data_IF_899698701014
#
_entry.id   IF_899698701014
#
_cell.length_a   1.000
_cell.length_b   1.000
_cell.length_c   1.000
_cell.angle_alpha   90.00
_cell.angle_beta   90.00
_cell.angle_gamma   90.00
#
_symmetry.space_group_name_H-M   'P 1'
#
loop_
_entity.id
_entity.type
_entity.pdbx_description
1 polymer ?
#
# COMPACT_ATOMS: atom_id res chain seq x y z
N UNK A 1 -16.89 -21.33 17.81
CA UNK A 1 -15.78 -20.37 17.85
C UNK A 1 -16.50 -19.44 16.84
N UNK A 2 -17.00 -18.34 17.31
CA UNK A 2 -16.69 -17.15 16.62
C UNK A 2 -15.41 -16.32 16.03
N UNK A 3 -15.46 -16.00 14.89
CA UNK A 3 -14.44 -15.19 13.82
C UNK A 3 -14.74 -13.81 13.83
N UNK A 4 -14.17 -12.58 14.16
CA UNK A 4 -14.91 -11.20 13.34
C UNK A 4 -13.44 -10.83 12.47
N UNK A 5 -13.77 -10.28 11.50
CA UNK A 5 -13.00 -9.78 10.31
C UNK A 5 -13.51 -8.52 9.98
N UNK A 6 -12.31 -7.42 9.57
CA UNK A 6 -12.23 -6.48 9.24
C UNK A 6 -12.16 -6.44 7.63
N UNK A 7 -12.85 -5.23 6.88
CA UNK A 7 -12.92 -4.68 5.91
C UNK A 7 -12.17 -3.23 5.77
N UNK A 8 -11.32 -2.58 5.55
CA UNK A 8 -10.56 -1.41 5.85
C UNK A 8 -10.94 -0.66 4.31
N UNK A 9 -11.95 -0.01 5.10
CA UNK A 9 -12.68 1.08 3.80
C UNK A 9 -11.78 2.74 3.52
N UNK A 10 -10.43 2.38 2.98
CA UNK A 10 -9.71 3.90 3.25
C UNK A 10 -8.75 4.07 1.88
N UNK A 11 -8.63 5.15 1.62
CA UNK A 11 -7.52 5.58 0.77
C UNK A 11 -6.04 5.68 0.91
N UNK A 12 -5.07 5.79 0.42
CA UNK A 12 -3.53 5.24 0.43
C UNK A 12 -3.60 6.86 0.41
N UNK A 13 -2.29 7.47 0.85
CA UNK A 13 -1.85 8.96 0.59
C UNK A 13 -1.21 8.75 -0.57
N UNK A 14 -1.62 9.36 -1.91
CA UNK A 14 -0.68 8.44 -2.72
C UNK A 14 0.99 9.35 -3.09
N UNK A 15 1.48 8.02 -3.66
CA UNK A 15 2.90 8.43 -3.85
C UNK A 15 3.55 8.31 -2.75
N UNK A 16 2.75 8.12 -0.92
CA UNK A 16 3.38 8.58 0.18
C UNK A 16 3.82 7.09 1.02
N UNK A 17 4.90 6.44 0.85
CA UNK A 17 4.91 5.37 1.79
C UNK A 17 4.39 5.48 3.26
N UNK A 18 5.30 6.61 3.81
CA UNK A 18 5.70 6.68 4.95
C UNK A 18 4.02 6.97 5.72
N UNK A 19 3.43 7.74 5.42
CA UNK A 19 2.23 8.43 5.69
C UNK A 19 1.20 7.29 5.30
N UNK A 20 0.90 6.65 4.31
CA UNK A 20 0.26 5.39 3.81
C UNK A 20 0.47 4.17 5.03
N UNK A 21 1.73 3.81 5.29
CA UNK A 21 2.12 2.79 6.35
C UNK A 21 1.56 3.45 8.08
N UNK A 22 1.84 4.93 7.72
CA UNK A 22 0.92 5.51 9.15
C UNK A 22 -0.11 5.66 9.73
N UNK A 23 -0.35 5.72 8.61
CA UNK A 23 -2.61 5.23 7.91
C UNK A 23 -3.10 3.70 8.48
N UNK A 24 -1.91 2.85 7.90
CA UNK A 24 -2.48 1.67 7.89
C UNK A 24 -2.22 1.54 9.67
N UNK A 25 -0.97 1.73 10.05
CA UNK A 25 -0.87 1.15 11.59
C UNK A 25 -2.07 1.41 12.77
N UNK A 26 -2.71 2.84 12.16
CA UNK A 26 -3.76 3.26 13.12
C UNK A 26 -5.25 2.36 12.90
N UNK A 27 -5.44 1.92 11.70
CA UNK A 27 -6.05 1.32 11.88
C UNK A 27 -6.23 -0.29 11.36
N UNK A 28 -4.93 -1.14 11.55
CA UNK A 28 -4.75 -2.27 12.36
C UNK A 28 -4.89 -2.26 13.67
N UNK A 29 -4.48 -1.11 14.20
CA UNK A 29 -4.72 -1.36 15.79
C UNK A 29 -6.46 -0.77 16.15
N UNK A 30 -6.26 -0.23 15.65
CA UNK A 30 -8.11 0.24 15.58
C UNK A 30 -8.62 -1.14 15.34
N UNK A 31 -8.48 -1.99 14.58
CA UNK A 31 -9.19 -3.35 14.22
C UNK A 31 -8.81 -4.48 14.99
N UNK A 32 -7.65 -4.32 15.57
CA UNK A 32 -7.25 -5.38 17.02
C UNK A 32 -7.99 -4.85 18.30
N UNK A 33 -8.35 -3.61 18.42
CA UNK A 33 -8.76 -3.27 19.87
C UNK A 33 -10.34 -3.68 19.57
N UNK A 34 -11.34 -3.50 18.13
CA UNK A 34 -12.41 -4.01 18.49
C UNK A 34 -12.44 -5.73 18.07
N UNK A 35 -11.07 -6.29 18.48
CA UNK A 35 -11.38 -8.18 18.62
C UNK A 35 -11.35 -8.64 17.29
N UNK A 36 -11.20 -7.81 16.23
CA UNK A 36 -10.63 -8.08 14.55
C UNK A 36 -9.60 -9.09 14.50
N UNK A 37 -9.90 -10.61 13.90
CA UNK A 37 -8.73 -11.51 13.88
C UNK A 37 -7.97 -11.72 12.77
N UNK A 38 -8.48 -10.79 12.07
CA UNK A 38 -8.04 -10.41 10.16
C UNK A 38 -8.30 -9.19 9.96
N UNK A 39 -7.50 -8.60 9.01
CA UNK A 39 -7.81 -7.28 8.60
C UNK A 39 -7.52 -7.43 7.55
N UNK A 40 -8.69 -6.95 6.25
CA UNK A 40 -7.99 -6.87 5.20
C UNK A 40 -8.22 -5.38 4.05
N UNK A 41 -7.27 -5.04 3.93
CA UNK A 41 -6.71 -3.55 3.06
C UNK A 41 -7.04 -3.30 1.31
N UNK A 42 -7.37 -2.55 0.82
CA UNK A 42 -7.80 -2.82 -0.05
C UNK A 42 -6.75 -2.76 -1.40
N UNK A 43 -6.60 -2.89 -2.43
CA UNK A 43 -6.06 -3.00 -3.72
C UNK A 43 -5.42 -1.89 -3.67
N UNK A 44 -3.28 -1.75 -4.07
CA UNK A 44 -2.14 -0.76 -4.18
C UNK A 44 -2.90 0.50 -3.07
N UNK A 45 -2.99 -0.13 -1.69
CA UNK A 45 -2.86 0.80 -0.95
C UNK A 45 -1.46 1.38 -0.31
N UNK A 46 -0.50 0.90 -0.08
CA UNK A 46 1.07 0.88 -0.30
C UNK A 46 1.55 1.60 -1.62
N UNK A 47 1.49 2.69 -2.15
CA UNK A 47 1.58 3.54 -3.04
C UNK A 47 0.44 4.41 -3.49
N UNK A 48 -0.12 3.84 -4.70
CA UNK A 48 -1.32 4.44 -4.98
C UNK A 48 -2.22 3.30 -6.36
N UNK A 49 -3.42 3.66 -6.19
CA UNK A 49 -3.40 3.53 -7.75
C UNK A 49 -3.81 4.66 -8.66
N UNK A 50 -2.85 4.53 -9.77
CA UNK A 50 -2.59 5.61 -10.55
C UNK A 50 -4.10 6.40 -11.74
N UNK A 51 -4.72 6.60 -10.87
CA UNK A 51 -6.08 6.83 -11.40
C UNK A 51 -5.79 8.27 -12.29
N UNK A 52 -6.26 8.47 -13.33
CA UNK A 52 -5.75 9.50 -14.12
C UNK A 52 -4.45 9.88 -14.60
N UNK A 53 -3.57 9.03 -14.37
CA UNK A 53 -2.13 9.45 -14.93
C UNK A 53 -2.52 8.88 -16.22
N UNK A 54 -2.19 9.46 -16.65
CA UNK A 54 -1.68 9.67 -18.82
C UNK A 54 -0.49 9.37 -19.02
N UNK A 55 0.67 9.91 -18.48
CA UNK A 55 2.05 9.18 -18.42
C UNK A 55 2.68 10.17 -19.47
N UNK A 56 1.26 11.59 -20.07
CA UNK A 56 1.69 11.85 -21.36
C UNK A 56 1.95 11.18 -22.29
N UNK A 57 1.71 10.21 -22.44
CA UNK A 57 1.51 8.68 -23.88
C UNK A 57 1.03 9.04 -24.77
N UNK A 58 1.70 9.52 -25.86
CA UNK A 58 0.89 9.10 -26.84
C UNK A 58 1.64 8.10 -28.30
N UNK A 59 1.18 8.18 -29.42
CA UNK A 59 1.86 7.59 -30.61
C UNK A 59 3.36 7.68 -30.79
N UNK A 60 4.39 7.60 -30.27
CA UNK A 60 5.45 7.53 -30.34
C UNK A 60 6.05 9.01 -29.28
N UNK A 61 5.42 9.09 -28.63
CA UNK A 61 5.26 10.20 -27.29
C UNK A 61 6.11 10.02 -26.28
N UNK A 62 7.44 10.75 -25.63
CA UNK A 62 7.69 10.38 -24.26
C UNK A 62 8.40 11.30 -23.63
N UNK A 63 7.68 12.30 -23.45
CA UNK A 63 8.17 13.49 -22.57
C UNK A 63 8.72 13.27 -21.37
N UNK A 64 9.47 14.40 -20.98
CA UNK A 64 10.16 14.04 -19.69
C UNK A 64 9.28 14.46 -18.63
N UNK A 65 8.15 14.97 -18.58
CA UNK A 65 7.10 15.04 -17.30
C UNK A 65 6.11 13.54 -17.57
N UNK A 66 6.26 13.07 -18.44
CA UNK A 66 5.74 11.42 -18.30
C UNK A 66 6.79 10.54 -17.51
N UNK A 67 7.71 10.38 -18.04
CA UNK A 67 9.29 10.09 -16.99
C UNK A 67 9.38 9.96 -15.63
N UNK A 68 9.12 11.49 -15.52
CA UNK A 68 8.90 11.73 -13.86
C UNK A 68 7.75 11.37 -13.28
N UNK A 69 6.41 11.41 -13.74
CA UNK A 69 5.22 10.81 -13.22
C UNK A 69 5.03 9.27 -13.19
N UNK A 70 6.19 8.63 -14.06
CA UNK A 70 6.39 7.17 -13.49
C UNK A 70 7.51 6.68 -12.52
N UNK A 71 8.73 7.88 -12.97
CA UNK A 71 9.23 7.51 -11.47
C UNK A 71 8.89 7.80 -10.42
N UNK A 72 8.26 8.93 -10.25
CA UNK A 72 7.28 9.15 -8.91
C UNK A 72 6.78 7.91 -8.52
N UNK A 73 6.04 7.08 -9.51
CA UNK A 73 5.31 5.90 -9.21
C UNK A 73 6.36 4.94 -8.68
N UNK A 74 7.07 4.72 -9.58
CA UNK A 74 8.27 3.31 -9.08
C UNK A 74 9.01 3.72 -7.68
N UNK A 75 9.18 5.34 -7.36
CA UNK A 75 10.29 5.02 -5.96
C UNK A 75 9.04 5.57 -4.92
N UNK A 76 7.64 5.25 -5.29
CA UNK A 76 6.36 4.97 -4.26
C UNK A 76 6.16 3.40 -4.40
N UNK A 77 6.88 2.35 -4.87
CA UNK A 77 6.50 0.99 -4.77
C UNK A 77 7.75 0.53 -3.57
N UNK A 78 7.06 -0.64 -2.88
CA UNK A 78 8.13 -1.50 -1.99
C UNK A 78 8.82 -2.79 -2.63
N UNK A 79 9.73 -3.17 -1.88
CA UNK A 79 10.78 -4.24 -2.31
C UNK A 79 9.88 -5.06 -1.21
N UNK A 80 9.87 -6.48 -2.21
CA UNK A 80 9.38 -7.90 -0.97
C UNK A 80 10.35 -8.87 -0.86
N UNK A 81 11.05 -9.28 0.02
CA UNK A 81 10.76 -8.74 1.89
C UNK A 81 11.67 -7.33 1.76
N UNK A 82 11.45 -6.80 2.71
CA UNK A 82 11.52 -5.08 2.84
C UNK A 82 11.42 -4.70 3.92
N UNK A 83 11.58 -3.29 4.48
CA UNK A 83 11.16 -2.81 5.70
C UNK A 83 9.94 -2.27 6.06
N UNK A 84 9.28 -2.19 4.88
CA UNK A 84 7.72 -1.94 5.03
C UNK A 84 7.24 -3.00 5.18
N UNK A 85 7.12 -4.33 5.02
CA UNK A 85 6.73 -5.70 4.98
C UNK A 85 7.14 -6.16 6.22
N UNK A 86 7.78 -5.74 6.69
CA UNK A 86 8.55 -5.96 8.24
C UNK A 86 7.87 -5.26 9.55
N UNK A 87 8.13 -4.18 9.08
CA UNK A 87 6.44 -2.90 10.16
C UNK A 87 5.41 -3.11 10.03
N UNK A 88 4.27 -3.58 8.71
CA UNK A 88 3.54 -4.11 8.46
C UNK A 88 3.14 -5.60 9.65
N UNK A 89 4.44 -6.40 9.29
CA UNK A 89 4.19 -7.48 10.15
C UNK A 89 4.48 -7.09 11.66
N UNK A 90 5.28 -6.77 12.20
CA UNK A 90 4.53 -5.66 13.64
C UNK A 90 3.71 -5.22 14.06
N UNK A 91 3.02 -4.21 13.25
CA UNK A 91 2.05 -3.81 13.38
C UNK A 91 0.59 -4.68 13.47
N UNK A 92 0.41 -6.13 12.79
CA UNK A 92 -0.27 -7.19 12.57
C UNK A 92 -0.14 -8.08 13.94
N UNK A 93 1.03 -8.35 14.49
CA UNK A 93 1.54 -9.25 15.27
C UNK A 93 1.16 -8.27 16.40
N UNK A 94 1.53 -7.12 16.81
CA UNK A 94 0.95 -6.05 17.65
C UNK A 94 -0.83 -6.02 18.20
N UNK A 95 -1.23 -5.83 16.96
CA UNK A 95 -2.88 -5.80 17.58
C UNK A 95 -3.43 -7.71 17.17
N UNK A 96 -2.42 -8.71 17.68
CA UNK A 96 -2.73 -10.04 17.25
C UNK A 96 -3.77 -10.26 16.19
N UNK A 97 -3.92 -9.88 15.15
CA UNK A 97 -4.44 -9.95 14.15
C UNK A 97 -3.53 -10.78 12.76
N UNK A 98 -4.03 -10.96 11.98
CA UNK A 98 -3.67 -11.74 10.25
C UNK A 98 -3.94 -10.22 9.44
N UNK A 99 -2.88 -10.16 8.60
CA UNK A 99 -2.95 -8.98 8.03
C UNK A 99 -3.08 -9.42 6.59
N UNK A 100 -3.83 -9.18 5.86
CA UNK A 100 -3.87 -8.58 4.06
C UNK A 100 -3.55 -8.14 3.50
N UNK A 101 -2.62 -7.50 3.06
CA UNK A 101 -2.62 -5.57 2.21
C UNK A 101 -2.09 -6.01 0.95
N UNK A 102 -2.90 -4.90 0.45
CA UNK A 102 -2.60 -4.58 -1.35
C UNK A 102 -1.25 -3.21 -1.26
N UNK A 103 -0.56 -4.12 -1.91
CA UNK A 103 0.87 -2.83 -1.80
C UNK A 103 0.97 -3.06 -3.97
N UNK A 104 2.11 -1.88 -4.17
CA UNK A 104 2.73 -2.23 -5.34
C UNK A 104 4.22 -2.31 -5.00
N UNK A 105 4.52 -3.75 -5.69
CA UNK A 105 5.88 -4.23 -4.99
C UNK A 105 6.79 -3.49 -6.11
N UNK A 106 8.03 -3.31 -6.39
CA UNK A 106 9.35 -3.56 -7.47
C UNK A 106 9.90 -4.44 -7.47
N UNK A 107 10.25 -4.50 -8.58
CA UNK A 107 11.87 -5.68 -8.95
C UNK A 107 11.99 -5.66 -10.04
N UNK A 108 13.89 -5.53 -10.20
CA UNK A 108 14.59 -5.39 -11.35
C UNK A 108 13.79 -4.36 -12.22
N UNK A 109 13.25 -3.30 -11.87
CA UNK A 109 12.61 -2.29 -13.07
C UNK A 109 10.98 -2.31 -13.32
N UNK A 110 10.88 -3.60 -12.72
CA UNK A 110 8.78 -3.97 -12.66
C UNK A 110 8.42 -3.33 -11.84
N UNK A 111 7.38 -3.05 -11.77
CA UNK A 111 5.87 -3.14 -10.57
C UNK A 111 5.18 -4.18 -10.35
#
# INVERSE_FOLDING_TARGET
MTFKAAVIQAGAVPFDIEASLAKAEVLIAEAGAQGCRLAVFPEAYISAYPKEQSYEISVGVRTDAGREEFRRYVDSAIEIPGAETERLGQAAAAAGLYLVMGVIEREAGTL
#
